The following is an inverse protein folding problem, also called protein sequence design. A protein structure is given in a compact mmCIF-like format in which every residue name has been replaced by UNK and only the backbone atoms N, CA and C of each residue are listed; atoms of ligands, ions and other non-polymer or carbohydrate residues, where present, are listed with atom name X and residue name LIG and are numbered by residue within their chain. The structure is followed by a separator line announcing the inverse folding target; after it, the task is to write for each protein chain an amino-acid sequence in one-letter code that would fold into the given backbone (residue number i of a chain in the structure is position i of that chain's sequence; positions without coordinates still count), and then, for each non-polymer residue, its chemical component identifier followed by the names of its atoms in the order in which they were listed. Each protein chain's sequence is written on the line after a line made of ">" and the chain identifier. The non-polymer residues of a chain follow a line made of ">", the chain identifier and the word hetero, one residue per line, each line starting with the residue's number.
data_IF_552792834066
#
_entry.id   IF_552792834066
#
_cell.length_a   1.000
_cell.length_b   1.000
_cell.length_c   1.000
_cell.angle_alpha   90.00
_cell.angle_beta   90.00
_cell.angle_gamma   90.00
#
_symmetry.space_group_name_H-M   'P 1'
#
loop_
_entity.id
_entity.type
_entity.pdbx_description
1 polymer ?
#
# COMPACT_ATOMS: atom_id res chain seq x y z
N UNK A 1 -64.64 -51.95 -28.05
CA UNK A 1 -63.37 -51.74 -28.02
C UNK A 1 -63.35 -51.36 -26.44
N UNK A 2 -62.49 -52.53 -26.16
CA UNK A 2 -61.73 -52.87 -24.82
C UNK A 2 -60.63 -52.04 -25.07
N UNK A 3 -59.88 -50.72 -24.57
CA UNK A 3 -58.64 -50.21 -24.55
C UNK A 3 -57.61 -50.97 -23.74
N UNK A 4 -57.01 -52.28 -23.63
CA UNK A 4 -55.60 -52.44 -23.07
C UNK A 4 -54.35 -52.09 -23.28
N UNK A 5 -53.69 -51.27 -22.65
CA UNK A 5 -52.69 -50.65 -23.08
C UNK A 5 -51.43 -50.44 -21.68
N UNK A 6 -50.30 -51.50 -21.91
CA UNK A 6 -49.38 -51.41 -20.85
C UNK A 6 -48.12 -50.51 -21.03
N UNK A 7 -47.70 -49.28 -20.24
CA UNK A 7 -46.44 -48.60 -20.21
C UNK A 7 -45.42 -49.22 -19.89
N UNK A 8 -44.38 -49.44 -20.70
CA UNK A 8 -42.99 -49.94 -20.78
C UNK A 8 -42.43 -49.39 -19.76
N UNK A 9 -41.57 -49.78 -18.57
CA UNK A 9 -41.00 -49.35 -17.37
C UNK A 9 -40.49 -47.86 -17.62
N UNK A 10 -41.03 -46.99 -16.25
CA UNK A 10 -40.77 -46.28 -15.77
C UNK A 10 -39.23 -45.58 -15.59
N UNK A 11 -38.59 -46.63 -15.84
CA UNK A 11 -37.07 -46.27 -15.55
C UNK A 11 -35.99 -46.25 -16.75
N UNK A 12 -36.45 -46.25 -17.54
CA UNK A 12 -35.30 -46.14 -19.42
C UNK A 12 -35.57 -45.78 -20.43
N UNK A 13 -36.78 -44.39 -20.07
CA UNK A 13 -37.51 -43.94 -21.05
C UNK A 13 -36.24 -43.29 -22.21
N UNK A 14 -35.98 -44.15 -23.27
CA UNK A 14 -35.26 -43.30 -24.88
C UNK A 14 -36.27 -42.84 -25.51
N UNK A 15 -36.07 -41.26 -25.66
CA UNK A 15 -37.02 -40.48 -27.17
C UNK A 15 -37.75 -40.67 -27.94
N UNK A 16 -38.60 -41.97 -27.60
CA UNK A 16 -40.18 -42.66 -27.96
C UNK A 16 -41.35 -43.23 -27.04
N UNK A 17 -41.97 -42.65 -26.16
CA UNK A 17 -42.95 -43.68 -25.30
C UNK A 17 -43.92 -44.06 -26.46
N UNK A 18 -43.52 -45.44 -26.87
CA UNK A 18 -44.04 -46.19 -28.04
C UNK A 18 -45.44 -46.56 -27.33
N UNK A 19 -46.61 -46.08 -27.17
CA UNK A 19 -47.95 -46.95 -26.83
C UNK A 19 -48.54 -47.45 -28.15
N UNK A 20 -48.29 -48.72 -28.05
CA UNK A 20 -48.94 -49.87 -28.99
C UNK A 20 -49.92 -49.99 -28.33
N UNK A 21 -51.43 -49.58 -29.80
CA UNK A 21 -52.64 -50.12 -29.52
C UNK A 21 -53.01 -51.66 -30.13
N UNK A 22 -53.70 -52.37 -29.67
CA UNK A 22 -54.03 -53.58 -30.10
C UNK A 22 -55.16 -53.69 -30.62
N UNK A 23 -55.58 -53.40 -32.08
CA UNK A 23 -57.40 -53.34 -32.15
C UNK A 23 -57.70 -54.49 -32.64
N UNK A 24 -58.83 -55.39 -31.72
CA UNK A 24 -58.83 -56.54 -32.83
C UNK A 24 -60.81 -56.44 -32.72
N UNK A 25 -61.09 -56.88 -33.79
CA UNK A 25 -62.21 -56.61 -34.31
C UNK A 25 -62.83 -58.50 -33.87
N UNK A 26 -64.34 -58.19 -32.84
CA UNK A 26 -64.92 -59.16 -32.82
C UNK A 26 -65.48 -60.20 -33.72
N UNK A 27 -65.32 -60.18 -35.02
CA UNK A 27 -65.93 -61.11 -36.21
C UNK A 27 -64.64 -61.55 -36.98
N UNK A 28 -64.72 -63.04 -36.53
CA UNK A 28 -63.95 -64.25 -37.22
C UNK A 28 -63.29 -64.03 -39.03
N UNK A 29 -62.23 -63.45 -39.40
CA UNK A 29 -61.42 -64.06 -40.60
C UNK A 29 -60.13 -63.91 -40.54
N UNK A 30 -59.33 -65.09 -41.15
CA UNK A 30 -58.01 -64.96 -40.55
C UNK A 30 -57.27 -64.26 -41.82
N UNK A 31 -56.41 -63.38 -41.21
CA UNK A 31 -55.47 -62.58 -42.44
C UNK A 31 -55.86 -61.11 -43.07
N UNK A 32 -55.98 -60.34 -42.73
CA UNK A 32 -55.75 -58.93 -42.94
C UNK A 32 -55.28 -58.15 -42.55
N UNK A 33 -54.11 -57.61 -41.94
CA UNK A 33 -52.94 -56.28 -41.53
C UNK A 33 -53.10 -55.80 -40.07
N UNK A 34 -53.12 -56.37 -39.13
CA UNK A 34 -52.92 -55.97 -37.93
C UNK A 34 -52.73 -54.33 -38.04
N UNK A 35 -53.70 -53.62 -37.98
CA UNK A 35 -53.45 -51.91 -38.11
C UNK A 35 -52.91 -51.64 -36.49
N UNK A 36 -52.01 -51.76 -36.56
CA UNK A 36 -51.12 -51.01 -35.52
C UNK A 36 -50.79 -49.56 -35.34
N UNK A 37 -51.54 -48.41 -35.05
CA UNK A 37 -51.29 -47.08 -34.86
C UNK A 37 -50.59 -47.50 -33.41
N UNK A 38 -49.15 -46.78 -33.74
CA UNK A 38 -48.85 -46.07 -33.03
C UNK A 38 -48.72 -44.70 -32.47
N UNK A 39 -49.44 -44.69 -31.14
CA UNK A 39 -49.55 -43.04 -30.71
C UNK A 39 -47.94 -42.88 -30.02
N UNK A 40 -46.92 -41.82 -30.60
CA UNK A 40 -46.06 -41.24 -30.00
C UNK A 40 -45.93 -40.17 -29.51
N UNK A 41 -46.60 -40.31 -28.41
CA UNK A 41 -46.11 -38.61 -27.31
C UNK A 41 -44.80 -38.11 -27.34
N UNK A 42 -44.60 -36.86 -28.07
CA UNK A 42 -42.92 -36.44 -27.57
C UNK A 42 -43.34 -36.39 -26.10
N UNK A 43 -41.90 -36.35 -25.70
CA UNK A 43 -41.51 -35.97 -24.23
C UNK A 43 -41.68 -34.98 -24.00
N UNK A 44 -41.63 -34.28 -22.77
CA UNK A 44 -42.15 -33.07 -22.15
C UNK A 44 -40.09 -32.12 -22.36
N UNK A 45 -40.00 -31.47 -22.93
CA UNK A 45 -38.60 -30.90 -23.21
C UNK A 45 -38.38 -30.44 -21.36
N UNK A 46 -36.79 -30.52 -21.41
CA UNK A 46 -35.89 -29.29 -20.27
C UNK A 46 -35.29 -28.65 -20.87
N UNK A 47 -34.57 -28.32 -19.41
CA UNK A 47 -33.85 -26.51 -19.51
C UNK A 47 -32.78 -26.67 -18.70
N UNK A 48 -31.76 -26.17 -18.97
CA UNK A 48 -30.30 -26.22 -18.15
C UNK A 48 -30.20 -24.29 -18.14
N UNK A 49 -29.93 -24.03 -16.85
CA UNK A 49 -29.39 -22.27 -16.58
C UNK A 49 -29.26 -22.53 -15.49
N UNK A 50 -29.09 -20.71 -14.97
CA UNK A 50 -28.69 -20.03 -14.04
C UNK A 50 -28.10 -19.21 -13.83
N UNK A 51 -26.95 -18.37 -13.30
CA UNK A 51 -26.05 -17.21 -13.30
C UNK A 51 -25.01 -17.44 -13.87
N UNK A 52 -24.51 -16.47 -13.93
CA UNK A 52 -22.85 -16.33 -13.66
C UNK A 52 -22.56 -14.82 -13.01
N UNK A 53 -22.07 -14.70 -12.21
CA UNK A 53 -21.70 -13.55 -10.86
C UNK A 53 -20.37 -13.70 -10.81
N UNK A 54 -20.13 -12.43 -10.64
CA UNK A 54 -18.87 -11.27 -10.07
C UNK A 54 -18.99 -11.59 -8.64
N UNK A 55 -18.14 -12.91 -8.62
CA UNK A 55 -17.66 -13.21 -6.92
C UNK A 55 -16.52 -12.16 -6.57
N UNK A 56 -17.14 -11.32 -5.35
CA UNK A 56 -16.61 -10.35 -4.94
C UNK A 56 -15.66 -10.46 -4.02
N UNK A 57 -15.26 -11.66 -3.16
CA UNK A 57 -14.38 -12.53 -2.34
C UNK A 57 -13.55 -13.18 -2.73
N UNK A 58 -14.31 -13.97 -4.27
CA UNK A 58 -13.04 -15.07 -4.53
C UNK A 58 -13.30 -16.49 -3.62
N UNK A 59 -14.49 -16.34 -3.20
CA UNK A 59 -15.05 -17.64 -2.20
C UNK A 59 -15.60 -18.82 -3.32
N UNK A 60 -16.21 -18.87 -3.82
CA UNK A 60 -17.05 -19.41 -5.22
C UNK A 60 -18.59 -19.87 -4.70
N UNK A 61 -19.11 -19.17 -3.99
CA UNK A 61 -20.41 -19.21 -3.06
C UNK A 61 -21.03 -17.81 -3.65
N UNK A 62 -22.35 -17.57 -4.43
CA UNK A 62 -22.95 -16.53 -5.00
C UNK A 62 -23.49 -15.69 -3.81
N UNK A 63 -22.80 -14.71 -3.19
CA UNK A 63 -22.84 -14.11 -1.72
C UNK A 63 -24.27 -12.80 -1.90
N UNK A 64 -24.66 -12.56 -0.79
CA UNK A 64 -25.91 -11.36 -0.63
C UNK A 64 -24.62 -9.90 -1.31
N UNK A 65 -24.85 -9.59 -2.15
CA UNK A 65 -24.66 -8.01 -2.86
C UNK A 65 -23.44 -8.23 -4.35
N UNK A 66 -23.26 -9.78 -4.75
CA UNK A 66 -22.85 -9.89 -5.94
C UNK A 66 -23.41 -10.03 -6.86
N UNK A 67 -23.32 -9.17 -7.90
CA UNK A 67 -23.53 -8.65 -9.42
C UNK A 67 -23.43 -9.80 -10.24
N UNK A 68 -24.47 -10.21 -10.78
CA UNK A 68 -24.53 -11.02 -12.36
C UNK A 68 -23.46 -9.98 -13.58
N UNK A 69 -23.04 -11.51 -14.19
CA UNK A 69 -21.90 -10.99 -15.21
C UNK A 69 -22.61 -10.99 -16.74
N UNK A 70 -23.01 -9.30 -16.97
CA UNK A 70 -23.81 -9.33 -18.55
C UNK A 70 -22.74 -10.29 -19.56
N UNK A 71 -23.36 -10.39 -20.92
CA UNK A 71 -22.77 -10.61 -22.05
C UNK A 71 -21.84 -11.77 -21.73
N UNK A 72 -21.87 -13.09 -20.97
CA UNK A 72 -21.10 -13.73 -20.44
C UNK A 72 -21.24 -15.23 -21.55
N UNK A 73 -20.45 -15.90 -22.09
CA UNK A 73 -20.79 -16.52 -23.43
C UNK A 73 -20.77 -17.67 -22.46
N UNK A 74 -22.08 -18.88 -22.86
CA UNK A 74 -22.17 -19.74 -22.17
C UNK A 74 -22.37 -20.75 -23.16
N UNK A 75 -21.53 -22.28 -23.38
CA UNK A 75 -21.72 -23.28 -24.61
C UNK A 75 -22.78 -24.48 -23.82
N UNK A 76 -23.25 -24.92 -24.54
CA UNK A 76 -24.24 -26.17 -24.68
C UNK A 76 -23.48 -27.36 -25.27
N UNK A 77 -22.81 -28.68 -23.92
CA UNK A 77 -22.08 -29.67 -24.58
C UNK A 77 -22.78 -31.07 -24.46
N UNK A 78 -22.75 -32.03 -25.15
CA UNK A 78 -22.88 -33.59 -25.16
C UNK A 78 -22.03 -33.91 -23.81
N UNK A 79 -22.83 -34.63 -23.33
CA UNK A 79 -21.83 -35.94 -21.86
C UNK A 79 -20.70 -36.02 -22.19
N UNK A 80 -20.32 -36.29 -23.62
CA UNK A 80 -18.93 -37.19 -24.26
C UNK A 80 -18.11 -35.42 -24.43
N UNK A 81 -18.72 -34.26 -24.41
CA UNK A 81 -17.77 -32.88 -24.52
C UNK A 81 -17.44 -32.24 -25.04
N UNK A 82 -18.62 -32.87 -26.87
CA UNK A 82 -18.12 -32.35 -28.10
C UNK A 82 -19.59 -31.40 -28.03
N UNK A 83 -19.42 -30.41 -28.63
CA UNK A 83 -21.05 -29.33 -28.67
C UNK A 83 -21.60 -30.10 -28.93
N UNK A 84 -22.93 -29.44 -28.69
CA UNK A 84 -24.51 -29.62 -29.13
C UNK A 84 -24.70 -28.30 -29.90
N UNK A 85 -25.08 -29.40 -31.18
CA UNK A 85 -25.36 -28.80 -32.62
C UNK A 85 -26.96 -28.10 -32.74
N UNK A 86 -26.90 -27.46 -33.30
CA UNK A 86 -28.45 -26.89 -34.07
C UNK A 86 -28.92 -27.67 -35.23
N UNK A 87 -29.78 -27.16 -36.08
CA UNK A 87 -30.04 -27.75 -37.19
C UNK A 87 -29.33 -27.69 -38.08
N UNK A 88 -28.30 -26.72 -38.31
CA UNK A 88 -27.52 -26.53 -39.09
C UNK A 88 -26.11 -26.63 -39.25
N UNK A 89 -26.27 -27.34 -37.52
CA UNK A 89 -24.52 -28.48 -37.32
C UNK A 89 -23.84 -26.67 -36.45
N UNK A 90 -24.21 -26.06 -36.32
CA UNK A 90 -23.46 -24.94 -35.64
C UNK A 90 -23.82 -25.04 -33.61
N UNK A 91 -22.57 -25.08 -33.21
CA UNK A 91 -22.66 -25.34 -31.69
C UNK A 91 -23.92 -24.43 -30.98
N UNK A 92 -24.24 -24.50 -29.99
CA UNK A 92 -25.89 -24.06 -29.45
C UNK A 92 -24.77 -23.36 -28.20
N UNK A 93 -24.73 -21.77 -28.33
CA UNK A 93 -24.17 -21.06 -27.01
C UNK A 93 -25.30 -20.30 -26.88
N UNK A 94 -25.15 -19.27 -25.64
CA UNK A 94 -26.35 -18.39 -25.56
C UNK A 94 -25.28 -17.51 -24.29
N UNK A 95 -25.63 -16.35 -24.30
CA UNK A 95 -25.04 -14.89 -23.48
C UNK A 95 -25.96 -14.55 -22.23
N UNK A 96 -25.43 -14.30 -21.06
CA UNK A 96 -26.32 -14.11 -19.92
C UNK A 96 -26.85 -12.49 -20.41
N UNK A 97 -28.08 -12.59 -19.78
CA UNK A 97 -28.85 -11.40 -19.80
C UNK A 97 -27.77 -9.81 -18.67
N UNK A 98 -28.89 -8.79 -18.95
CA UNK A 98 -28.20 -7.80 -18.05
C UNK A 98 -28.13 -8.01 -16.44
N UNK A 99 -28.98 -9.21 -16.34
CA UNK A 99 -28.89 -9.28 -15.19
C UNK A 99 -28.29 -10.44 -14.94
N UNK A 100 -27.08 -10.97 -15.58
CA UNK A 100 -26.35 -12.27 -15.25
C UNK A 100 -27.09 -13.82 -15.71
N UNK A 101 -28.20 -13.79 -16.21
CA UNK A 101 -28.74 -15.09 -15.49
C UNK A 101 -28.53 -15.78 -17.30
N UNK A 102 -28.96 -17.27 -17.64
CA UNK A 102 -28.90 -17.52 -18.82
C UNK A 102 -29.38 -18.33 -19.11
N UNK A 103 -29.98 -19.29 -20.10
CA UNK A 103 -31.03 -20.18 -20.05
C UNK A 103 -30.98 -21.00 -21.68
N UNK A 104 -30.62 -22.24 -21.34
CA UNK A 104 -30.78 -23.09 -22.89
C UNK A 104 -32.36 -24.32 -22.50
N UNK A 105 -33.03 -23.54 -23.31
CA UNK A 105 -34.49 -23.82 -23.22
C UNK A 105 -34.67 -24.91 -24.60
N UNK A 106 -36.01 -26.19 -24.53
CA UNK A 106 -35.84 -27.26 -25.52
C UNK A 106 -35.77 -28.23 -25.56
N UNK A 107 -34.49 -28.47 -24.43
CA UNK A 107 -33.08 -29.69 -24.47
C UNK A 107 -34.59 -30.99 -24.50
N UNK A 108 -33.95 -32.46 -25.05
CA UNK A 108 -34.38 -32.85 -24.93
C UNK A 108 -33.87 -34.04 -23.81
N UNK A 109 -34.50 -34.43 -23.06
CA UNK A 109 -33.88 -35.36 -21.67
C UNK A 109 -32.75 -36.28 -21.99
N UNK A 110 -31.68 -36.41 -21.21
CA UNK A 110 -30.53 -36.82 -21.45
C UNK A 110 -29.62 -36.31 -20.58
N UNK A 111 -28.18 -36.79 -21.24
CA UNK A 111 -27.05 -36.06 -20.39
C UNK A 111 -26.52 -34.82 -21.12
N UNK A 112 -26.05 -33.97 -20.15
CA UNK A 112 -25.11 -32.57 -20.89
C UNK A 112 -24.14 -31.89 -19.50
N UNK A 113 -23.37 -31.36 -20.43
CA UNK A 113 -22.86 -30.59 -19.55
C UNK A 113 -22.75 -29.10 -20.43
N UNK A 114 -22.04 -28.26 -19.40
CA UNK A 114 -22.15 -26.80 -19.94
C UNK A 114 -20.35 -26.23 -19.58
N UNK A 115 -20.14 -25.51 -20.48
CA UNK A 115 -18.82 -24.49 -20.67
C UNK A 115 -18.98 -23.30 -20.35
N UNK A 116 -18.58 -22.88 -19.53
CA UNK A 116 -18.36 -21.40 -19.55
C UNK A 116 -17.36 -20.75 -19.64
N UNK A 117 -17.33 -19.34 -20.72
CA UNK A 117 -16.19 -18.85 -21.12
C UNK A 117 -15.90 -17.44 -20.17
N UNK A 118 -14.47 -17.93 -19.87
CA UNK A 118 -13.83 -16.49 -19.11
C UNK A 118 -14.65 -15.23 -19.75
N UNK A 119 -15.40 -13.83 -18.72
CA UNK A 119 -15.32 -12.92 -19.39
C UNK A 119 -14.40 -11.73 -19.52
N UNK A 120 -14.46 -11.18 -20.75
CA UNK A 120 -13.45 -10.01 -21.15
C UNK A 120 -14.01 -8.97 -19.18
N UNK A 121 -12.31 -8.71 -18.66
CA UNK A 121 -12.01 -8.08 -17.62
C UNK A 121 -12.68 -8.57 -16.49
N UNK A 122 -12.37 -10.19 -16.55
CA UNK A 122 -12.00 -10.51 -15.58
C UNK A 122 -10.94 -11.61 -15.05
N UNK A 123 -10.05 -11.59 -14.73
CA UNK A 123 -8.60 -12.55 -14.56
C UNK A 123 -8.71 -13.44 -14.02
N UNK A 124 -9.33 -14.12 -12.50
CA UNK A 124 -9.63 -15.16 -12.16
C UNK A 124 -11.14 -15.62 -11.94
N UNK A 125 -11.14 -16.88 -11.60
CA UNK A 125 -12.23 -18.13 -11.68
C UNK A 125 -12.16 -18.53 -10.46
N UNK A 126 -13.53 -18.94 -9.62
CA UNK A 126 -13.68 -18.97 -8.07
C UNK A 126 -13.68 -19.89 -8.13
N UNK A 127 -13.30 -20.77 -6.46
CA UNK A 127 -13.67 -22.29 -6.27
C UNK A 127 -14.39 -22.74 -7.23
N UNK A 128 -14.40 -24.02 -7.59
CA UNK A 128 -15.74 -25.21 -8.02
C UNK A 128 -16.28 -25.82 -6.74
N UNK A 129 -17.62 -25.71 -7.06
CA UNK A 129 -18.88 -27.01 -6.03
C UNK A 129 -17.97 -26.47 -4.63
N UNK A 130 -17.71 -24.85 -4.49
CA UNK A 130 -17.75 -24.46 -2.65
C UNK A 130 -19.19 -23.71 -2.13
N UNK A 131 -19.81 -24.81 -1.59
CA UNK A 131 -21.21 -24.38 -0.81
C UNK A 131 -22.02 -25.35 -0.95
N UNK A 132 -23.45 -24.94 -1.34
CA UNK A 132 -24.50 -25.57 -1.86
C UNK A 132 -25.23 -25.71 -3.14
N UNK A 133 -25.48 -26.38 -4.05
CA UNK A 133 -25.57 -26.53 -5.42
C UNK A 133 -26.49 -25.60 -5.79
N UNK A 134 -27.14 -24.95 -5.24
CA UNK A 134 -28.03 -23.71 -5.97
C UNK A 134 -27.03 -22.60 -6.14
N UNK A 135 -25.89 -22.41 -5.24
CA UNK A 135 -25.16 -21.21 -5.06
C UNK A 135 -23.49 -21.15 -5.53
N UNK A 136 -23.25 -22.49 -5.47
CA UNK A 136 -21.88 -22.34 -5.77
C UNK A 136 -21.45 -22.24 -7.17
N UNK A 137 -19.85 -22.26 -7.82
CA UNK A 137 -19.85 -22.14 -8.85
C UNK A 137 -19.15 -23.48 -9.64
N UNK A 138 -20.02 -23.74 -10.69
CA UNK A 138 -19.54 -24.71 -11.07
C UNK A 138 -19.15 -24.98 -12.42
N UNK A 139 -17.91 -23.52 -12.60
CA UNK A 139 -17.25 -23.32 -13.80
C UNK A 139 -15.55 -24.08 -13.73
N UNK A 140 -15.14 -25.26 -13.85
CA UNK A 140 -13.75 -25.96 -13.27
C UNK A 140 -12.77 -25.31 -13.74
N UNK A 141 -11.64 -24.50 -13.12
CA UNK A 141 -10.94 -24.06 -13.86
C UNK A 141 -9.64 -25.37 -13.84
N UNK A 142 -9.65 -26.16 -14.46
CA UNK A 142 -8.90 -26.79 -13.99
C UNK A 142 -9.22 -28.21 -15.19
N UNK A 143 -10.58 -27.99 -15.73
CA UNK A 143 -11.39 -28.44 -16.67
C UNK A 143 -12.19 -27.87 -17.65
N UNK A 144 -11.00 -26.61 -18.37
CA UNK A 144 -11.54 -25.82 -19.64
C UNK A 144 -12.63 -24.93 -19.04
N UNK A 145 -13.22 -24.97 -17.72
CA UNK A 145 -14.50 -24.27 -17.28
C UNK A 145 -15.66 -25.15 -17.64
N UNK A 146 -15.55 -26.20 -17.86
CA UNK A 146 -16.77 -26.80 -17.89
C UNK A 146 -17.15 -27.67 -16.86
N UNK A 147 -18.70 -27.68 -16.46
CA UNK A 147 -19.72 -28.25 -15.52
C UNK A 147 -19.21 -30.19 -15.54
N UNK A 148 -19.75 -30.56 -14.14
CA UNK A 148 -20.11 -31.98 -14.26
C UNK A 148 -21.15 -32.40 -15.58
N UNK A 149 -21.70 -33.51 -15.04
CA UNK A 149 -22.42 -33.93 -16.36
C UNK A 149 -23.85 -33.93 -15.32
N UNK A 150 -24.72 -33.25 -15.66
CA UNK A 150 -26.02 -32.44 -16.30
C UNK A 150 -26.83 -33.99 -16.76
N UNK A 151 -28.01 -34.56 -15.61
CA UNK A 151 -28.80 -35.43 -15.80
C UNK A 151 -30.05 -34.67 -16.20
N UNK A 152 -31.02 -34.49 -16.78
CA UNK A 152 -32.53 -33.82 -17.19
C UNK A 152 -33.46 -34.83 -17.73
N UNK A 153 -34.38 -35.27 -16.35
CA UNK A 153 -35.17 -36.04 -16.73
C UNK A 153 -36.74 -35.48 -17.68
N UNK A 154 -37.46 -35.56 -18.07
CA UNK A 154 -38.34 -35.42 -18.70
C UNK A 154 -39.37 -34.20 -18.25
N UNK A 155 -39.21 -32.77 -18.89
CA UNK A 155 -39.61 -31.63 -18.20
C UNK A 155 -39.05 -31.05 -17.50
N UNK A 156 -37.26 -31.59 -16.68
CA UNK A 156 -36.86 -30.95 -15.70
C UNK A 156 -36.33 -29.64 -16.01
N UNK A 157 -36.15 -28.54 -14.92
CA UNK A 157 -35.74 -27.02 -15.79
C UNK A 157 -34.52 -27.35 -13.98
N UNK A 158 -33.02 -27.24 -14.72
CA UNK A 158 -31.83 -27.41 -13.78
C UNK A 158 -31.21 -26.27 -14.20
N UNK A 159 -31.51 -25.50 -12.53
CA UNK A 159 -31.21 -24.14 -12.52
C UNK A 159 -30.10 -23.82 -11.21
N UNK A 160 -29.07 -25.05 -11.32
CA UNK A 160 -28.18 -25.10 -10.32
C UNK A 160 -26.63 -24.88 -11.21
N UNK A 161 -26.69 -24.75 -12.58
CA UNK A 161 -25.38 -24.74 -13.13
C UNK A 161 -25.02 -23.13 -13.17
N UNK A 162 -24.03 -22.69 -12.11
CA UNK A 162 -23.60 -21.13 -12.14
C UNK A 162 -22.17 -21.14 -12.20
N UNK A 163 -21.32 -20.05 -12.42
CA UNK A 163 -19.94 -19.37 -12.70
C UNK A 163 -19.88 -18.08 -12.01
N UNK A 164 -18.92 -18.16 -11.15
CA UNK A 164 -18.05 -17.24 -10.42
C UNK A 164 -16.51 -17.07 -11.10
N UNK A 165 -16.70 -15.45 -11.24
CA UNK A 165 -15.11 -14.60 -11.91
C UNK A 165 -15.04 -13.42 -11.03
N UNK A 166 -13.91 -13.50 -10.73
CA UNK A 166 -13.49 -12.50 -10.06
C UNK A 166 -12.57 -11.34 -11.02
N UNK A 167 -12.37 -10.03 -10.73
CA UNK A 167 -11.27 -8.76 -11.38
C UNK A 167 -9.92 -9.25 -9.52
N UNK A 168 -8.54 -9.17 -10.19
CA UNK A 168 -7.56 -9.35 -9.59
C UNK A 168 -7.75 -7.77 -8.76
N UNK A 169 -6.98 -7.73 -7.40
CA UNK A 169 -6.71 -6.62 -6.69
C UNK A 169 -5.59 -6.16 -6.39
N UNK A 170 -5.07 -4.93 -5.75
CA UNK A 170 -3.89 -4.61 -5.25
C UNK A 170 -3.69 -3.95 -4.36
N UNK A 171 -2.42 -4.10 -3.28
CA UNK A 171 -1.80 -3.12 -2.29
C UNK A 171 -0.82 -2.54 -2.43
N UNK A 172 -0.60 -1.35 -2.10
CA UNK A 172 0.30 -0.64 -2.00
C UNK A 172 0.29 0.43 -1.54
N UNK A 173 1.45 1.67 -1.71
CA UNK A 173 1.68 2.86 -1.69
C UNK A 173 2.90 3.32 -1.57
N UNK A 174 3.60 3.79 -0.38
CA UNK A 174 4.92 4.17 0.44
C UNK A 174 5.72 4.12 1.19
N UNK A 175 6.98 3.86 1.27
CA UNK A 175 7.78 4.04 2.39
C UNK A 175 8.71 5.15 2.86
N UNK A 176 8.39 5.77 4.13
CA UNK A 176 8.81 6.84 3.69
C UNK A 176 9.96 7.31 5.13
N UNK A 177 10.83 8.21 5.42
CA UNK A 177 11.86 8.88 5.89
C UNK A 177 11.15 9.99 7.14
N UNK A 178 10.72 9.93 8.12
CA UNK A 178 9.55 10.43 8.67
C UNK A 178 10.81 11.01 9.89
N UNK A 179 11.45 11.83 9.48
CA UNK A 179 12.53 12.91 10.00
C UNK A 179 12.05 13.48 11.32
N UNK A 180 10.86 13.70 11.12
CA UNK A 180 10.47 14.89 12.38
C UNK A 180 9.58 13.23 13.54
N UNK A 181 10.03 12.43 13.12
CA UNK A 181 8.89 11.32 13.96
C UNK A 181 7.60 11.16 14.08
N UNK A 182 6.98 11.73 13.41
CA UNK A 182 5.64 12.07 13.98
C UNK A 182 4.90 11.06 13.32
N UNK A 183 4.73 10.07 12.83
CA UNK A 183 4.22 9.15 12.16
C UNK A 183 2.96 9.39 10.70
N UNK A 184 3.20 10.61 10.67
CA UNK A 184 2.26 10.84 9.19
C UNK A 184 3.39 11.02 8.12
N UNK A 185 3.34 10.69 6.60
CA UNK A 185 3.62 11.55 5.56
C UNK A 185 3.58 12.49 5.41
N UNK A 186 4.20 13.50 5.66
CA UNK A 186 5.08 15.07 5.45
C UNK A 186 5.11 15.51 3.71
N UNK A 187 5.02 17.01 3.73
CA UNK A 187 5.66 17.17 2.42
C UNK A 187 6.09 17.55 2.56
N UNK A 188 7.56 16.89 1.45
CA UNK A 188 8.95 17.20 1.64
C UNK A 188 9.58 15.94 1.91
N UNK A 189 9.11 15.04 3.03
CA UNK A 189 9.23 13.95 3.26
C UNK A 189 10.30 12.97 2.32
N UNK A 190 10.81 12.31 1.82
CA UNK A 190 11.90 11.61 0.84
C UNK A 190 10.82 10.02 1.81
N UNK A 191 10.47 9.54 0.05
CA UNK A 191 10.79 8.12 0.12
C UNK A 191 11.95 7.37 0.43
N UNK A 192 11.67 6.21 0.78
CA UNK A 192 12.85 5.36 0.67
C UNK A 192 12.79 4.23 -0.06
N UNK A 193 14.45 3.92 -0.78
CA UNK A 193 14.12 3.76 -1.93
C UNK A 193 14.83 2.07 -1.57
N UNK A 194 14.44 1.10 -2.56
CA UNK A 194 14.84 -0.57 -1.98
C UNK A 194 14.49 -0.89 -0.53
N UNK A 195 13.70 -0.98 -0.04
CA UNK A 195 13.00 -1.31 1.70
C UNK A 195 12.28 -2.51 0.95
N UNK A 196 12.56 -3.35 1.40
CA UNK A 196 11.91 -4.91 1.43
C UNK A 196 10.39 -4.67 2.02
N UNK A 197 9.30 -5.16 0.78
CA UNK A 197 7.57 -5.40 1.62
C UNK A 197 7.34 -7.09 1.36
N UNK A 198 7.27 -7.25 2.45
CA UNK A 198 6.18 -8.60 2.14
C UNK A 198 4.83 -9.15 2.31
N UNK A 199 4.42 -9.72 1.27
CA UNK A 199 3.22 -10.36 1.29
C UNK A 199 2.43 -10.92 2.35
N UNK A 200 1.65 -11.18 3.04
CA UNK A 200 1.09 -12.08 4.46
C UNK A 200 -0.40 -12.21 4.40
N UNK A 201 -0.50 -13.76 4.49
CA UNK A 201 -2.17 -14.05 4.94
C UNK A 201 -2.83 -13.64 6.09
N UNK A 202 -3.93 -13.53 6.26
CA UNK A 202 -4.57 -12.75 7.65
C UNK A 202 -4.22 -13.63 8.91
N UNK A 203 -3.40 -14.95 8.70
CA UNK A 203 -2.69 -15.44 9.97
C UNK A 203 -1.27 -14.91 10.46
N UNK A 204 -0.52 -13.98 9.52
CA UNK A 204 0.51 -13.82 8.96
C UNK A 204 1.68 -14.29 8.93
N UNK A 205 1.47 -15.88 8.12
CA UNK A 205 2.14 -16.13 7.16
C UNK A 205 2.20 -16.21 5.99
N UNK A 206 3.78 -16.55 5.22
CA UNK A 206 3.97 -15.49 3.90
C UNK A 206 3.17 -15.85 2.82
N UNK A 207 2.46 -15.69 2.25
CA UNK A 207 1.86 -15.69 1.01
C UNK A 207 2.96 -15.73 -0.10
N UNK A 208 2.90 -17.48 -0.59
CA UNK A 208 3.75 -17.53 -1.80
C UNK A 208 3.18 -17.90 -3.43
N UNK A 209 3.91 -17.69 -4.35
CA UNK A 209 3.40 -18.14 -5.64
C UNK A 209 3.69 -19.18 -5.68
N UNK A 210 2.91 -19.49 -7.33
CA UNK A 210 2.94 -20.75 -7.80
C UNK A 210 4.35 -21.52 -7.46
N UNK A 211 5.38 -21.42 -7.52
CA UNK A 211 6.45 -21.87 -7.58
C UNK A 211 7.01 -22.18 -5.95
N UNK A 212 5.94 -21.88 -5.07
CA UNK A 212 6.28 -21.91 -3.61
C UNK A 212 7.07 -20.82 -2.91
N UNK A 213 7.63 -19.81 -3.88
CA UNK A 213 8.39 -18.76 -2.85
C UNK A 213 7.46 -17.40 -2.86
N UNK A 214 7.83 -17.01 -1.31
CA UNK A 214 7.53 -15.45 -0.82
C UNK A 214 6.78 -14.49 -1.92
N UNK A 215 5.99 -13.98 -1.60
CA UNK A 215 5.80 -12.84 -2.77
C UNK A 215 5.92 -11.71 -1.33
N UNK A 216 7.22 -10.66 -2.41
CA UNK A 216 8.36 -9.85 -1.88
C UNK A 216 8.26 -9.11 -3.21
N UNK A 217 8.32 -7.57 -2.76
CA UNK A 217 8.63 -6.79 -3.61
C UNK A 217 9.76 -5.55 -2.96
N UNK A 218 10.21 -5.18 -3.32
CA UNK A 218 10.96 -3.59 -2.99
C UNK A 218 10.47 -2.12 -3.79
N UNK A 219 10.73 -1.12 -2.89
CA UNK A 219 10.32 0.22 -2.96
C UNK A 219 10.88 0.30 -4.21
N UNK A 220 10.47 1.30 -4.81
CA UNK A 220 11.65 2.19 -6.03
C UNK A 220 12.05 3.22 -5.70
N UNK A 221 12.75 4.32 -6.68
CA UNK A 221 13.68 4.88 -6.66
C UNK A 221 13.30 6.28 -5.39
N UNK A 222 11.45 6.32 -5.50
CA UNK A 222 10.44 7.55 -5.12
C UNK A 222 10.23 6.88 -4.03
N UNK A 223 10.34 5.47 -3.33
CA UNK A 223 9.98 5.00 -2.03
C UNK A 223 8.47 3.99 -2.16
N UNK A 224 8.05 4.03 -3.60
CA UNK A 224 6.56 4.02 -3.78
C UNK A 224 6.63 1.94 -3.86
N UNK A 225 5.84 1.17 -3.31
CA UNK A 225 5.80 -0.09 -3.84
C UNK A 225 4.18 -0.85 -4.07
N UNK A 226 4.06 -1.99 -4.73
CA UNK A 226 2.72 -2.72 -5.19
C UNK A 226 2.87 -3.93 -5.56
N UNK A 227 2.24 -4.56 -5.36
CA UNK A 227 1.64 -5.75 -5.08
C UNK A 227 0.33 -5.69 -5.72
N UNK A 228 0.81 -6.36 -7.34
CA UNK A 228 -0.57 -6.80 -8.51
C UNK A 228 -1.05 -8.16 -8.52
N UNK A 229 -2.21 -7.98 -9.03
CA UNK A 229 -2.78 -9.64 -9.01
C UNK A 229 -3.07 -10.56 -8.24
N UNK A 230 -3.87 -10.00 -7.15
CA UNK A 230 -4.40 -10.47 -5.78
C UNK A 230 -5.24 -11.20 -5.93
N UNK A 231 -5.66 -12.15 -5.52
CA UNK A 231 -6.85 -13.04 -5.44
C UNK A 231 -7.74 -11.57 -4.47
N UNK A 232 -9.20 -11.82 -4.70
CA UNK A 232 -9.93 -11.13 -3.40
C UNK A 232 -9.70 -11.94 -2.28
N UNK A 233 -9.77 -11.06 -1.33
CA UNK A 233 -9.38 -11.93 0.14
C UNK A 233 -9.00 -11.17 1.26
N UNK A 234 -8.27 -11.52 2.61
CA UNK A 234 -7.21 -11.27 3.38
C UNK A 234 -6.32 -11.15 3.21
N UNK A 235 -5.63 -9.97 3.68
CA UNK A 235 -4.62 -9.87 3.73
C UNK A 235 -3.38 -8.61 4.70
N UNK A 236 -1.73 -9.10 4.91
CA UNK A 236 -1.75 -8.01 5.80
C UNK A 236 -0.31 -8.27 5.26
N UNK A 237 0.31 -6.89 4.99
CA UNK A 237 1.60 -6.15 4.62
C UNK A 237 2.65 -6.14 5.71
N UNK A 238 3.55 -6.45 5.45
CA UNK A 238 5.14 -6.84 6.02
C UNK A 238 6.05 -5.71 6.08
N UNK A 239 6.75 -4.83 6.72
CA UNK A 239 7.57 -4.14 6.01
C UNK A 239 8.91 -4.85 6.56
N UNK A 240 10.13 -4.87 6.16
CA UNK A 240 11.22 -5.03 6.61
C UNK A 240 12.34 -3.71 6.94
N UNK A 241 12.26 -3.73 8.05
CA UNK A 241 13.17 -2.39 8.80
C UNK A 241 14.51 -2.16 7.55
N UNK A 242 14.41 -0.78 7.00
CA UNK A 242 15.32 -0.68 6.06
C UNK A 242 16.90 -0.59 6.19
N UNK A 243 17.83 -0.87 5.89
CA UNK A 243 18.77 -0.42 5.92
C UNK A 243 19.42 1.06 6.37
N UNK A 244 20.15 1.46 7.51
CA UNK A 244 21.01 2.70 7.64
C UNK A 244 19.61 3.46 8.60
N UNK A 245 18.20 2.91 8.98
CA UNK A 245 17.20 3.28 9.56
C UNK A 245 17.13 2.66 10.96
N UNK A 246 17.06 3.44 11.93
CA UNK A 246 17.44 3.43 13.56
C UNK A 246 15.62 3.21 14.53
N UNK A 247 14.89 3.82 13.62
CA UNK A 247 13.10 3.63 14.45
C UNK A 247 12.28 3.12 13.37
N UNK A 248 11.24 3.32 13.59
CA UNK A 248 9.69 2.81 13.48
C UNK A 248 8.69 4.12 13.25
N UNK A 249 8.24 4.73 12.97
CA UNK A 249 7.37 5.73 12.97
C UNK A 249 6.10 5.45 13.68
N UNK A 250 5.93 6.26 14.66
CA UNK A 250 4.13 6.16 15.31
C UNK A 250 2.87 5.82 14.56
N UNK A 251 3.08 4.09 14.54
CA UNK A 251 1.68 3.56 13.86
C UNK A 251 0.14 4.49 14.05
N UNK A 252 -0.53 4.84 12.92
CA UNK A 252 -1.59 5.01 12.63
C UNK A 252 -2.20 6.28 13.09
N UNK A 253 -0.71 7.33 12.63
CA UNK A 253 -0.58 8.85 13.47
C UNK A 253 -1.20 9.34 12.20
N UNK A 254 -2.29 9.98 11.88
CA UNK A 254 -3.06 10.68 10.78
C UNK A 254 -4.20 10.21 9.85
N UNK A 255 -4.58 10.44 9.11
CA UNK A 255 -5.46 9.93 7.66
C UNK A 255 -4.63 9.02 7.30
N UNK A 256 -5.42 7.74 6.62
CA UNK A 256 -5.01 6.20 6.40
C UNK A 256 -4.47 6.39 4.69
N UNK A 257 -4.18 7.64 4.63
CA UNK A 257 -3.74 7.84 3.17
C UNK A 257 -2.36 8.79 3.51
N UNK A 258 -1.94 8.90 4.78
CA UNK A 258 -0.87 9.24 4.92
C UNK A 258 -0.04 8.79 6.08
N UNK A 259 -0.91 7.68 7.03
CA UNK A 259 0.03 6.92 7.94
C UNK A 259 0.80 6.34 8.07
N UNK A 260 1.24 6.23 9.23
CA UNK A 260 2.40 4.41 8.75
C UNK A 260 1.48 2.93 9.36
N UNK A 261 1.46 2.24 8.59
CA UNK A 261 0.91 1.03 8.81
C UNK A 261 1.99 -0.10 9.42
N UNK A 262 3.07 0.15 9.88
CA UNK A 262 4.17 -0.81 10.37
C UNK A 262 3.99 -0.42 11.70
N UNK A 263 3.55 -1.12 12.22
CA UNK A 263 3.71 -1.37 13.63
C UNK A 263 4.91 -2.84 14.50
N UNK A 264 5.69 -1.43 15.28
CA UNK A 264 7.06 -2.17 16.29
C UNK A 264 6.56 -2.85 16.93
N UNK A 265 4.90 -3.32 17.32
CA UNK A 265 4.72 -4.20 18.71
C UNK A 265 4.46 -5.71 17.64
N UNK A 266 3.85 -5.73 16.11
CA UNK A 266 3.81 -7.04 15.82
C UNK A 266 4.59 -7.51 14.79
N UNK A 267 5.90 -6.93 14.70
CA UNK A 267 6.57 -7.51 13.59
C UNK A 267 6.62 -6.81 12.47
N UNK A 268 6.06 -5.10 12.41
CA UNK A 268 6.25 -4.66 11.17
C UNK A 268 5.17 -5.00 10.18
N UNK A 269 4.20 -5.81 10.67
CA UNK A 269 2.87 -5.74 9.71
C UNK A 269 1.80 -4.90 10.09
N UNK A 270 0.78 -4.68 8.58
CA UNK A 270 -0.18 -3.55 8.84
C UNK A 270 -1.40 -4.52 9.78
N UNK A 271 -2.76 -3.61 9.99
CA UNK A 271 -3.51 -4.35 10.27
C UNK A 271 -4.53 -5.40 9.05
N UNK A 272 -5.16 -6.16 9.07
CA UNK A 272 -5.86 -6.96 8.31
C UNK A 272 -6.59 -6.00 7.33
N UNK A 273 -6.28 -6.35 5.75
CA UNK A 273 -6.32 -5.56 4.64
C UNK A 273 -7.45 -6.41 4.02
N UNK A 274 -8.78 -5.95 3.62
CA UNK A 274 -9.73 -6.63 3.36
C UNK A 274 -9.64 -6.38 1.48
N UNK A 275 -9.74 -7.27 0.84
CA UNK A 275 -9.34 -7.03 -0.96
C UNK A 275 -10.80 -7.64 -1.53
N UNK A 276 -11.97 -6.64 -2.11
CA UNK A 276 -12.82 -6.89 -3.10
C UNK A 276 -12.51 -7.54 -4.54
N UNK A 277 -13.04 -7.71 -5.31
CA UNK A 277 -12.90 -8.06 -6.98
C UNK A 277 -12.85 -6.57 -7.50
N UNK A 278 -11.56 -6.18 -7.91
CA UNK A 278 -10.97 -5.21 -8.69
C UNK A 278 -10.40 -4.00 -7.84
N UNK A 279 -10.60 -3.97 -6.59
CA UNK A 279 -9.90 -3.19 -5.34
C UNK A 279 -8.13 -2.64 -5.50
N UNK A 280 -8.22 -1.39 -5.36
CA UNK A 280 -7.33 -1.14 -5.19
C UNK A 280 -7.15 -0.25 -4.17
N UNK A 281 -6.00 -0.91 -3.29
CA UNK A 281 -5.54 -0.31 -1.94
C UNK A 281 -4.30 0.53 -2.10
N UNK A 282 -4.33 1.74 -2.60
CA UNK A 282 -2.98 2.81 -1.91
C UNK A 282 -2.97 3.11 -0.46
N UNK A 283 -2.96 2.85 0.41
CA UNK A 283 -3.29 3.05 1.69
C UNK A 283 -1.77 2.60 2.64
N UNK A 284 -1.37 1.64 2.15
CA UNK A 284 -1.12 0.90 3.52
C UNK A 284 1.21 0.97 3.30
N UNK A 285 1.20 2.20 4.13
CA UNK A 285 2.24 2.67 4.10
C UNK A 285 3.66 2.77 5.97
N UNK A 286 4.68 2.89 5.26
CA UNK A 286 5.27 2.42 6.23
C UNK A 286 6.28 4.00 6.73
N UNK A 287 6.24 4.48 7.55
CA UNK A 287 7.04 5.27 8.31
C UNK A 287 8.48 5.21 8.67
N UNK A 288 9.86 5.31 8.55
CA UNK A 288 11.24 5.26 9.30
C UNK A 288 11.79 6.25 9.79
N UNK A 289 12.64 6.17 10.93
CA UNK A 289 13.54 7.33 11.12
C UNK A 289 14.73 6.97 10.99
N UNK A 290 15.65 7.66 11.18
CA UNK A 290 16.75 7.54 11.76
C UNK A 290 17.61 8.53 12.77
N UNK A 291 17.57 7.83 14.04
CA UNK A 291 17.53 8.67 15.18
C UNK A 291 18.88 9.81 14.63
N UNK A 292 18.48 11.19 14.60
CA UNK A 292 19.76 11.86 14.48
C UNK A 292 20.38 12.18 15.68
N UNK A 293 21.61 11.79 15.43
CA UNK A 293 22.74 11.44 16.58
C UNK A 293 22.01 12.53 17.55
N UNK A 294 22.10 11.95 19.03
CA UNK A 294 21.30 12.76 19.71
C UNK A 294 22.17 14.04 20.15
N UNK A 295 21.50 15.13 21.03
CA UNK A 295 22.64 16.17 21.36
C UNK A 295 24.03 15.57 21.75
N UNK A 296 25.16 16.00 21.23
CA UNK A 296 26.89 15.74 21.58
C UNK A 296 27.13 16.70 22.45
N UNK A 297 27.61 16.83 23.84
CA UNK A 297 28.52 17.52 24.03
C UNK A 297 29.78 17.38 23.92
N UNK A 298 30.31 18.16 22.86
CA UNK A 298 31.40 17.68 22.15
C UNK A 298 32.79 19.08 22.70
N UNK A 299 33.55 18.43 23.51
CA UNK A 299 34.57 19.48 24.63
C UNK A 299 35.91 19.19 23.52
N UNK A 300 36.66 20.42 23.30
CA UNK A 300 37.77 20.26 22.54
C UNK A 300 38.71 20.32 24.21
N UNK A 301 40.60 20.68 23.85
CA UNK A 301 41.43 20.51 24.33
C UNK A 301 41.89 22.14 24.61
N UNK A 302 42.93 22.37 25.82
CA UNK A 302 43.63 23.48 25.59
C UNK A 302 44.82 24.17 24.07
N UNK A 303 44.34 23.23 23.52
CA UNK A 303 45.21 23.38 22.18
C UNK A 303 44.41 23.95 20.90
N UNK A 304 45.31 23.44 19.36
CA UNK A 304 44.53 24.08 18.41
C UNK A 304 43.53 22.86 18.00
N UNK A 305 42.35 22.90 18.18
CA UNK A 305 41.59 21.78 17.81
C UNK A 305 40.60 22.16 16.69
N UNK A 306 40.40 21.00 15.97
CA UNK A 306 39.11 20.75 14.30
C UNK A 306 38.25 20.38 15.01
N UNK A 307 37.27 20.73 15.32
CA UNK A 307 35.98 19.78 15.89
C UNK A 307 35.08 19.81 14.73
N UNK A 308 34.00 19.17 14.60
CA UNK A 308 33.12 18.65 13.64
C UNK A 308 32.24 17.87 14.21
N UNK A 309 30.76 18.48 14.65
CA UNK A 309 29.35 18.00 14.84
C UNK A 309 28.90 16.98 13.98
N UNK A 310 27.72 16.21 13.82
CA UNK A 310 27.03 15.89 13.92
C UNK A 310 25.82 15.91 12.84
N UNK A 311 24.91 15.43 12.08
CA UNK A 311 23.63 15.88 12.22
C UNK A 311 22.63 16.38 13.67
N UNK A 312 22.70 15.91 14.46
CA UNK A 312 21.99 16.55 15.79
C UNK A 312 22.14 17.99 16.13
N UNK A 313 21.54 18.38 16.69
CA UNK A 313 21.63 19.97 18.02
C UNK A 313 22.64 19.72 18.61
N UNK A 314 23.94 19.91 18.22
CA UNK A 314 24.99 19.47 19.30
C UNK A 314 25.64 21.03 20.01
N UNK A 315 26.44 20.66 21.64
CA UNK A 315 26.80 21.28 22.18
C UNK A 315 28.04 21.53 22.38
N UNK A 316 29.00 22.69 21.83
CA UNK A 316 30.31 22.41 21.23
C UNK A 316 31.28 23.57 22.18
N UNK A 317 32.29 23.08 22.65
CA UNK A 317 33.70 23.85 23.51
C UNK A 317 34.49 23.62 23.07
N UNK A 318 35.39 24.81 22.11
CA UNK A 318 36.97 25.00 22.19
C UNK A 318 37.51 24.93 23.19
N UNK A 319 37.38 25.51 24.44
CA UNK A 319 38.40 25.84 25.48
C UNK A 319 39.21 26.96 25.46
N UNK A 320 40.74 26.60 24.76
CA UNK A 320 41.64 27.43 24.88
C UNK A 320 42.34 26.91 23.86
N UNK A 321 42.61 28.38 22.68
CA UNK A 321 42.97 27.38 21.37
C UNK A 321 43.17 28.68 20.40
N UNK A 322 42.95 28.12 19.46
CA UNK A 322 42.80 28.50 18.01
C UNK A 322 42.10 27.68 16.77
N UNK A 323 40.39 27.86 17.37
CA UNK A 323 40.12 26.27 17.02
C UNK A 323 39.13 26.60 15.72
N UNK A 324 38.65 25.29 15.33
CA UNK A 324 38.08 25.40 13.58
C UNK A 324 36.93 24.47 14.15
N UNK A 325 35.73 24.91 14.61
CA UNK A 325 34.21 24.62 15.19
C UNK A 325 33.31 24.27 14.05
N UNK A 326 32.49 23.11 13.82
CA UNK A 326 31.88 22.79 12.55
C UNK A 326 30.19 22.59 13.24
N UNK A 327 29.72 22.94 13.18
CA UNK A 327 28.37 22.42 14.15
C UNK A 327 27.45 20.80 13.30
N UNK A 328 27.51 20.77 11.76
CA UNK A 328 27.01 20.23 11.15
C UNK A 328 25.21 20.61 10.73
N UNK A 329 24.42 19.45 10.93
CA UNK A 329 23.41 19.88 10.25
C UNK A 329 22.67 20.01 12.22
N UNK A 330 21.65 20.70 12.08
CA UNK A 330 20.92 20.83 13.59
C UNK A 330 20.83 22.04 14.21
N UNK A 331 20.18 22.50 14.83
CA UNK A 331 20.22 23.98 16.10
C UNK A 331 21.28 23.60 17.03
N UNK A 332 22.54 24.37 16.45
CA UNK A 332 23.94 23.96 17.71
C UNK A 332 24.11 24.75 18.25
N UNK A 333 24.90 24.53 19.38
CA UNK A 333 25.16 25.86 20.99
C UNK A 333 26.53 25.42 20.73
N UNK A 334 27.41 26.87 20.34
CA UNK A 334 28.70 27.25 20.47
C UNK A 334 28.86 27.43 21.77
N UNK A 335 29.57 27.26 22.84
CA UNK A 335 29.46 27.83 24.17
C UNK A 335 31.41 28.47 24.09
N UNK A 336 31.27 29.51 24.93
CA UNK A 336 32.28 30.12 25.06
C UNK A 336 32.46 30.38 26.77
N UNK A 337 33.47 29.91 27.48
CA UNK A 337 33.45 29.68 28.87
C UNK A 337 34.55 30.35 29.56
N UNK A 338 35.65 31.03 28.56
CA UNK A 338 36.59 31.58 29.25
C UNK A 338 37.24 32.69 28.83
N UNK A 339 38.16 33.87 29.03
CA UNK A 339 38.52 34.96 27.99
C UNK A 339 39.93 34.95 27.56
N UNK A 340 40.47 34.01 27.56
CA UNK A 340 42.14 33.92 27.24
C UNK A 340 42.06 33.20 25.97
N UNK A 341 40.85 33.42 24.94
CA UNK A 341 40.84 31.99 24.00
C UNK A 341 41.61 32.64 22.89
N UNK A 342 41.82 32.40 21.96
CA UNK A 342 42.41 33.06 20.48
C UNK A 342 41.92 33.66 19.69
N UNK A 343 41.58 32.47 18.82
CA UNK A 343 40.12 33.49 17.36
C UNK A 343 39.86 31.85 16.87
N UNK A 344 38.30 31.86 17.35
CA UNK A 344 37.52 30.25 16.71
C UNK A 344 37.33 30.85 15.47
N UNK A 345 37.02 29.75 14.60
CA UNK A 345 36.34 29.90 13.29
C UNK A 345 35.00 28.57 13.07
N UNK A 346 33.77 29.46 13.55
CA UNK A 346 33.18 28.92 13.49
C UNK A 346 32.37 28.15 11.89
N UNK A 347 32.70 27.27 10.95
CA UNK A 347 32.11 27.02 9.86
C UNK A 347 30.96 27.04 9.14
N UNK A 348 30.33 26.84 9.61
CA UNK A 348 28.98 26.74 9.19
C UNK A 348 27.97 27.18 9.57
N UNK A 349 27.76 28.44 10.61
CA UNK A 349 27.01 28.87 11.90
C UNK A 349 25.51 29.38 11.02
N UNK A 350 24.15 28.55 11.38
CA UNK A 350 22.82 29.01 10.69
C UNK A 350 22.24 29.90 11.12
N UNK A 351 21.84 31.26 11.15
CA UNK A 351 21.08 31.82 11.94
C UNK A 351 19.96 31.79 12.03
N UNK A 352 19.45 31.87 13.36
CA UNK A 352 17.87 31.57 13.85
C UNK A 352 17.95 30.01 14.04
N UNK A 353 18.71 29.59 13.52
CA UNK A 353 18.82 27.58 13.72
C UNK A 353 19.56 27.49 15.19
N UNK A 354 21.10 28.24 14.88
CA UNK A 354 22.34 28.10 15.91
C UNK A 354 22.47 28.52 16.76
N UNK A 355 23.15 28.75 18.15
CA UNK A 355 23.40 29.69 18.92
C UNK A 355 24.82 29.63 19.30
N UNK A 356 25.29 30.73 19.69
CA UNK A 356 26.71 31.59 20.80
C UNK A 356 25.88 31.59 22.23
N UNK A 357 27.16 30.65 22.97
CA UNK A 357 26.59 30.99 24.42
C UNK A 357 27.70 31.56 25.23
N UNK A 358 27.39 32.67 25.59
CA UNK A 358 28.33 33.63 26.01
C UNK A 358 28.17 33.21 27.86
N UNK A 359 27.18 33.09 28.53
CA UNK A 359 26.16 33.04 29.71
C UNK A 359 27.11 32.67 30.74
N UNK A 360 28.11 31.69 30.27
CA UNK A 360 29.26 31.28 31.58
C UNK A 360 30.29 32.55 31.63
N UNK A 361 31.10 32.74 30.18
CA UNK A 361 31.68 33.99 30.05
C UNK A 361 31.84 35.22 30.92
N UNK A 362 30.10 35.70 30.68
CA UNK A 362 30.11 36.89 31.20
C UNK A 362 29.41 36.87 33.02
N UNK A 363 29.40 35.56 33.28
CA UNK A 363 28.87 35.29 34.70
C UNK A 363 27.48 35.87 34.89
N UNK A 364 26.60 35.43 34.67
CA UNK A 364 25.62 35.62 35.20
C UNK A 364 25.10 37.05 36.01
N UNK A 365 25.85 38.24 34.95
CA UNK A 365 25.58 39.97 35.23
C UNK A 365 24.18 39.48 34.33
N UNK A 366 23.12 40.07 34.98
CA UNK A 366 22.04 40.41 34.38
C UNK A 366 21.32 41.72 33.97
N UNK A 367 22.09 42.51 33.26
CA UNK A 367 22.17 43.87 33.23
C UNK A 367 22.63 44.40 31.42
N UNK A 368 22.84 43.10 30.52
CA UNK A 368 22.85 43.22 29.17
C UNK A 368 21.53 44.18 29.07
N UNK A 369 21.58 44.95 28.00
CA UNK A 369 20.92 45.57 27.36
C UNK A 369 21.19 46.28 25.81
N UNK A 370 20.32 46.30 25.22
CA UNK A 370 20.20 46.34 23.28
C UNK A 370 20.10 47.89 23.59
N UNK A 371 21.31 48.52 23.47
CA UNK A 371 21.49 49.90 23.27
C UNK A 371 22.30 50.38 22.14
N UNK A 372 21.97 50.78 20.85
CA UNK A 372 22.82 51.52 20.34
C UNK A 372 22.72 50.84 18.36
N UNK A 373 22.31 51.17 17.62
CA UNK A 373 22.07 50.38 16.55
C UNK A 373 23.56 49.95 15.78
N UNK A 374 23.31 48.40 15.27
CA UNK A 374 24.43 47.47 15.00
C UNK A 374 24.74 46.30 15.66
N UNK A 375 23.87 46.01 16.50
CA UNK A 375 23.57 44.57 17.15
C UNK A 375 24.35 44.31 18.34
N UNK A 376 25.28 45.50 19.20
CA UNK A 376 25.97 45.65 20.23
C UNK A 376 25.33 44.97 21.37
N UNK A 377 25.88 44.01 22.57
CA UNK A 377 25.05 43.90 23.62
C UNK A 377 26.19 44.71 24.53
N UNK A 378 26.16 45.09 25.45
CA UNK A 378 26.63 46.08 26.31
C UNK A 378 25.95 45.83 27.84
N UNK A 379 26.57 45.31 28.71
CA UNK A 379 26.30 45.72 30.25
C UNK A 379 26.60 46.94 30.93
N UNK A 380 25.10 47.69 30.72
CA UNK A 380 25.14 49.35 31.73
C UNK A 380 25.99 49.55 32.82
N UNK A 381 26.69 48.23 33.71
CA UNK A 381 26.99 48.68 35.32
C UNK A 381 28.80 48.91 34.94
N UNK A 382 29.42 47.61 33.97
CA UNK A 382 30.75 47.64 33.72
C UNK A 382 31.06 48.11 32.43
N UNK A 383 30.36 48.19 31.58
CA UNK A 383 30.84 48.51 30.27
C UNK A 383 31.15 47.22 29.57
N UNK A 384 31.16 46.16 30.09
CA UNK A 384 31.56 44.89 28.69
C UNK A 384 30.62 44.94 27.91
N UNK A 385 30.74 44.46 26.81
CA UNK A 385 29.97 44.81 25.31
C UNK A 385 30.73 43.32 24.41
N UNK A 386 29.89 42.93 23.63
CA UNK A 386 30.08 42.17 22.47
C UNK A 386 29.97 43.07 21.50
N UNK A 387 30.48 43.69 20.40
CA UNK A 387 30.12 43.92 19.36
C UNK A 387 30.52 43.22 18.14
N UNK A 388 29.56 42.92 16.57
CA UNK A 388 29.48 42.30 15.72
C UNK A 388 30.24 43.23 14.88
N UNK A 389 31.42 42.74 13.76
CA UNK A 389 32.21 43.49 13.00
C UNK A 389 31.98 42.67 11.59
N UNK A 390 31.28 43.31 10.63
CA UNK A 390 31.67 43.07 9.32
C UNK A 390 32.68 43.34 8.79
N UNK A 391 34.45 42.48 8.81
CA UNK A 391 35.11 43.03 8.16
C UNK A 391 35.06 42.64 6.63
N UNK A 392 34.22 42.04 6.22
CA UNK A 392 34.58 41.65 4.84
C UNK A 392 33.97 42.58 3.99
N UNK A 393 33.22 43.75 4.21
CA UNK A 393 32.74 44.75 3.81
C UNK A 393 34.08 45.67 3.89
N UNK A 394 34.97 45.96 4.01
CA UNK A 394 36.18 46.82 4.77
C UNK A 394 37.78 46.36 4.18
N UNK A 395 37.79 44.95 4.24
CA UNK A 395 39.21 44.46 4.30
C UNK A 395 39.03 42.95 3.11
N UNK A 396 37.86 43.02 2.51
CA UNK A 396 37.73 41.38 1.78
C UNK A 396 37.59 39.93 2.44
N UNK A 397 37.45 40.23 3.74
CA UNK A 397 37.26 39.27 4.18
C UNK A 397 36.12 38.29 4.84
N UNK A 398 35.60 37.19 4.22
CA UNK A 398 33.89 36.80 4.04
C UNK A 398 33.54 36.53 5.90
N UNK A 399 32.58 36.52 6.37
CA UNK A 399 32.15 36.43 7.53
C UNK A 399 32.27 37.54 8.98
N UNK A 400 31.33 37.19 9.74
CA UNK A 400 31.04 37.88 11.37
C UNK A 400 32.12 37.91 12.34
N UNK A 401 32.88 39.36 12.61
CA UNK A 401 34.10 39.27 13.61
C UNK A 401 33.43 39.57 14.86
N UNK A 402 33.45 39.05 16.28
CA UNK A 402 32.88 39.24 17.10
C UNK A 402 34.13 40.05 18.06
N UNK A 403 34.07 41.15 18.46
CA UNK A 403 34.74 41.43 19.84
C UNK A 403 34.06 41.91 20.92
N UNK A 404 35.05 40.57 21.58
CA UNK A 404 34.70 40.77 23.08
C UNK A 404 35.43 41.43 24.16
N UNK A 405 34.90 42.27 25.14
CA UNK A 405 35.45 42.77 26.32
C UNK A 405 34.83 42.52 27.41
N UNK A 406 34.99 41.89 27.84
CA UNK A 406 33.87 41.38 29.73
C UNK A 406 34.31 42.25 30.60
N UNK A 407 35.22 43.29 30.62
CA UNK A 407 35.69 43.94 31.83
C UNK A 407 35.32 44.85 31.63
N UNK A 408 35.19 46.15 30.57
CA UNK A 408 34.98 47.15 29.77
C UNK A 408 36.04 47.81 30.30
N UNK A 409 37.19 47.43 30.68
CA UNK A 409 38.24 48.25 30.78
C UNK A 409 39.29 48.92 29.80
N UNK A 410 39.49 49.84 29.19
CA UNK A 410 39.59 50.39 28.16
C UNK A 410 40.71 50.95 28.17
N UNK A 411 41.42 50.47 28.94
CA UNK A 411 42.85 50.71 29.12
C UNK A 411 44.30 50.09 28.03
N UNK A 412 43.49 50.16 27.22
CA UNK A 412 44.46 50.10 26.04
C UNK A 412 45.01 48.79 25.52
N UNK A 413 44.84 47.76 26.22
CA UNK A 413 44.80 46.51 25.61
C UNK A 413 44.10 46.08 24.41
N UNK A 414 44.11 45.30 23.51
CA UNK A 414 44.03 45.18 21.98
C UNK A 414 42.52 44.36 23.17
N UNK A 415 41.44 44.32 21.89
CA UNK A 415 40.14 43.41 22.08
C UNK A 415 40.07 41.75 22.66
N UNK A 416 40.11 41.31 23.90
CA UNK A 416 40.09 40.13 24.66
C UNK A 416 39.86 38.80 23.74
N UNK A 417 38.93 38.59 22.71
CA UNK A 417 39.03 37.94 22.09
C UNK A 417 38.36 37.73 20.72
N UNK A 418 38.35 37.39 19.85
CA UNK A 418 37.58 37.10 18.13
C UNK A 418 36.92 35.68 17.81
N UNK A 419 35.90 35.66 17.86
CA UNK A 419 34.76 34.57 17.63
C UNK A 419 34.39 34.81 15.84
N UNK A 420 34.46 33.94 14.97
CA UNK A 420 34.53 34.41 13.50
C UNK A 420 33.53 33.78 13.15
N UNK A 421 32.86 33.93 12.29
CA UNK A 421 31.50 33.19 11.87
C UNK A 421 31.79 33.24 10.20
N UNK A 422 32.44 31.88 9.55
CA UNK A 422 32.54 32.08 8.27
C UNK A 422 31.78 31.89 7.76
N UNK A 423 30.92 32.89 6.54
CA UNK A 423 30.36 33.10 5.42
C UNK A 423 28.56 33.48 6.32
N UNK A 424 28.05 33.90 7.27
CA UNK A 424 27.56 34.70 7.97
C UNK A 424 27.56 36.15 8.24
N UNK A 425 26.92 36.81 7.63
CA UNK A 425 27.05 38.58 7.58
C UNK A 425 26.21 39.15 8.40
N UNK A 426 26.70 40.38 9.49
CA UNK A 426 25.91 40.90 10.18
C UNK A 426 25.05 41.97 9.86
N UNK A 427 25.50 42.40 8.43
CA UNK A 427 25.13 43.58 7.15
C UNK A 427 24.26 43.66 5.93
N UNK A 428 24.21 42.29 5.54
CA UNK A 428 23.42 42.30 4.66
C UNK A 428 21.98 41.37 4.09
N UNK A 429 20.68 41.83 4.07
CA UNK A 429 19.40 41.78 3.86
C UNK A 429 19.68 40.67 3.11
N UNK A 430 19.97 39.84 2.07
CA UNK A 430 19.83 38.77 1.18
C UNK A 430 20.74 37.56 1.61
N UNK A 431 20.85 37.31 2.52
CA UNK A 431 21.89 35.89 3.17
C UNK A 431 21.39 35.93 4.62
N UNK A 432 22.28 34.68 4.95
CA UNK A 432 22.57 34.31 6.31
C UNK A 432 22.63 35.51 7.50
N UNK A 433 22.03 36.28 8.26
CA UNK A 433 22.30 37.26 8.74
C UNK A 433 22.06 37.29 9.99
N UNK A 434 23.27 37.45 11.20
CA UNK A 434 23.39 37.60 12.83
C UNK A 434 22.43 38.36 12.74
N UNK A 435 21.33 38.10 13.99
CA UNK A 435 20.62 38.60 14.68
C UNK A 435 20.89 38.48 16.23
N UNK A 436 21.57 39.21 17.13
CA UNK A 436 21.95 38.89 18.73
C UNK A 436 20.54 38.87 19.17
N UNK A 437 19.69 38.83 18.69
CA UNK A 437 18.32 38.11 20.40
C UNK A 437 17.80 37.18 19.63
N UNK A 438 18.33 36.30 18.71
CA UNK A 438 17.45 35.35 18.75
C UNK A 438 19.03 33.80 18.51
N UNK A 439 19.95 34.38 17.98
CA UNK A 439 21.43 33.76 17.59
C UNK A 439 22.36 34.14 19.25
N UNK A 440 22.31 34.45 20.00
CA UNK A 440 22.74 34.57 21.27
C UNK A 440 22.32 33.88 22.43
N UNK A 441 22.72 33.42 23.30
CA UNK A 441 22.95 33.44 24.72
C UNK A 441 23.32 34.19 25.20
N UNK A 442 23.02 35.06 26.32
CA UNK A 442 23.99 36.12 27.24
C UNK A 442 23.31 36.33 28.57
#
# INVERSE_FOLDING_TARGET
>A
FTFEGTIADEENLTEINTLTVNVSDAQDNPASAEDTSTVTTPLPTSSIGNYVFEDLNANGIQDSGESGIPDAEVKLLNADGTPVEDESGNPITTNTDGSGFYEFTGLTPGEYKVMFVQPDGFEGVSPVNAGGDDVDSDADPNNNLITGVITLNPGQNDDTNDAGFFKTASIGDFVFNDENQNGIQDIGESGIPDAEVKLLDVNGDPVLDQDGNEITTTTDGNGAYQFTGLTPGEYKVMFVQPEGFEGVSPVNAGGDDVDSDADPNNGLMSDVITLSSGDENDTVDAGFFNNAPGPNIIDGTSGMDMIEGTSGNDIITGFEGRDMLTGGDGNDIFVYTQLLDQRDDITDFQSGSDKLDFSILLGNESNFYDEFPEGTVQDAIDNSYIIPYDLGAIYGMDGTWFVIDPDGNTGGQAPENIVVLNGVSSINPNGNVFNPNTDMIV
#
